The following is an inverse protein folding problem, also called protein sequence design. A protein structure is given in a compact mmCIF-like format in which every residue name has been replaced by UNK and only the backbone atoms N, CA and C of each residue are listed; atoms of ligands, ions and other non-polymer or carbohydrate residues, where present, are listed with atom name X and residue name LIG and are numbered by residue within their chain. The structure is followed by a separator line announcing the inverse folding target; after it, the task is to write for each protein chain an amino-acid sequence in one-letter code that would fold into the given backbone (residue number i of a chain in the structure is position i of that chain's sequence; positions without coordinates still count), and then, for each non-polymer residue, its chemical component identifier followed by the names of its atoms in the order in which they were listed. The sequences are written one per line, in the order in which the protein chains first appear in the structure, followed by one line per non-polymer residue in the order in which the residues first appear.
data_IF_706388606394
#
_entry.id   IF_706388606394
#
_cell.length_a   1.000
_cell.length_b   1.000
_cell.length_c   1.000
_cell.angle_alpha   90.00
_cell.angle_beta   90.00
_cell.angle_gamma   90.00
#
_symmetry.space_group_name_H-M   'P 1'
#
loop_
_entity.id
_entity.type
_entity.pdbx_description
1 polymer ?
#
# COMPACT_ATOMS: atom_id res chain seq x y z
N UNK A 1 -15.07 -7.58 4.75
CA UNK A 1 -14.40 -7.28 6.03
C UNK A 1 -12.86 -6.65 5.42
N UNK A 2 -11.77 -7.12 4.74
CA UNK A 2 -10.91 -6.23 3.96
C UNK A 2 -11.51 -4.97 3.22
N UNK A 3 -12.27 -4.97 2.22
CA UNK A 3 -12.74 -3.34 2.52
C UNK A 3 -13.06 -2.49 3.36
N UNK A 4 -14.03 -3.32 4.09
CA UNK A 4 -14.43 -2.54 5.70
C UNK A 4 -13.32 -1.53 6.50
N UNK A 5 -12.17 -2.97 6.66
CA UNK A 5 -11.17 -2.07 7.14
C UNK A 5 -10.59 -0.91 6.30
N UNK A 6 -10.43 -0.99 4.94
CA UNK A 6 -9.68 0.37 4.51
C UNK A 6 -10.78 1.20 4.58
N UNK A 7 -12.08 0.96 4.03
CA UNK A 7 -13.14 2.19 5.07
C UNK A 7 -13.11 3.04 6.23
N UNK A 8 -12.57 2.11 7.22
CA UNK A 8 -12.23 2.56 8.62
C UNK A 8 -11.11 3.23 8.94
N UNK A 9 -10.14 2.67 8.15
CA UNK A 9 -8.62 3.28 8.05
C UNK A 9 -9.08 4.90 6.96
N UNK A 10 -9.56 5.23 5.73
CA UNK A 10 -9.95 6.47 5.42
C UNK A 10 -10.73 7.15 6.47
N UNK A 11 -11.87 6.60 7.18
CA UNK A 11 -12.76 6.85 8.19
C UNK A 11 -11.93 7.47 9.69
N UNK A 12 -10.80 6.98 9.71
CA UNK A 12 -10.17 7.72 11.17
C UNK A 12 -10.52 6.53 12.13
N UNK A 13 -10.99 5.80 11.83
CA UNK A 13 -12.17 5.28 12.94
C UNK A 13 -11.93 3.61 13.17
N UNK A 14 -10.55 3.02 12.69
CA UNK A 14 -9.96 1.70 12.47
C UNK A 14 -9.16 1.66 14.12
N UNK A 15 -9.55 0.60 14.69
CA UNK A 15 -9.05 0.71 15.97
C UNK A 15 -7.99 -0.80 16.03
N UNK A 16 -7.04 -0.49 16.94
CA UNK A 16 -5.72 -1.73 17.07
C UNK A 16 -6.53 -2.81 16.83
N UNK A 17 -7.33 -2.84 18.26
CA UNK A 17 -7.70 -4.19 18.43
C UNK A 17 -8.68 -4.78 17.28
N UNK A 18 -9.11 -4.33 16.40
CA UNK A 18 -10.56 -5.13 15.45
C UNK A 18 -9.25 -5.56 14.62
N UNK A 19 -7.50 -5.14 14.43
CA UNK A 19 -6.45 -5.80 13.81
C UNK A 19 -6.03 -6.87 14.24
N UNK A 20 -5.55 -6.37 15.55
CA UNK A 20 -5.05 -7.82 16.37
C UNK A 20 -5.80 -8.35 16.77
N UNK A 21 -7.32 -8.66 17.15
CA UNK A 21 -7.50 -9.46 17.30
C UNK A 21 -7.79 -10.33 16.23
N UNK A 22 -7.83 -10.10 15.36
CA UNK A 22 -7.89 -10.71 14.03
C UNK A 22 -6.62 -11.39 13.69
N UNK A 23 -5.81 -11.40 14.02
CA UNK A 23 -4.05 -11.83 14.06
C UNK A 23 -3.69 -11.10 12.90
N UNK A 24 -3.90 -10.05 12.87
CA UNK A 24 -3.14 -8.90 12.21
C UNK A 24 -1.87 -8.39 13.22
N UNK A 25 -1.02 -7.35 12.69
CA UNK A 25 0.22 -6.90 13.56
C UNK A 25 -0.62 -5.50 14.56
N UNK A 26 -1.86 -5.27 14.38
CA UNK A 26 -2.17 -4.10 15.12
C UNK A 26 -2.46 -3.06 13.80
N UNK A 27 -2.96 -2.06 14.55
CA UNK A 27 -3.17 -0.84 13.65
C UNK A 27 -3.50 0.55 14.35
N UNK A 28 -2.38 1.71 14.22
CA UNK A 28 -2.29 2.94 14.49
C UNK A 28 -3.29 3.99 13.71
N UNK A 29 -4.13 4.64 14.02
CA UNK A 29 -4.91 5.97 13.16
C UNK A 29 -5.07 7.10 13.69
N UNK A 30 -4.02 8.33 13.33
CA UNK A 30 -4.12 9.64 14.03
C UNK A 30 -5.40 10.51 13.31
N UNK A 31 -5.60 10.60 12.07
CA UNK A 31 -7.02 11.34 11.55
C UNK A 31 -6.95 10.40 10.40
N UNK A 32 -8.58 10.62 9.75
CA UNK A 32 -8.82 10.43 8.28
C UNK A 32 -8.32 11.17 7.44
N UNK A 33 -8.26 10.75 6.46
CA UNK A 33 -8.02 10.83 5.07
C UNK A 33 -8.83 10.46 3.99
N UNK A 34 -8.74 11.17 3.32
CA UNK A 34 -9.67 10.95 1.69
C UNK A 34 -8.88 10.58 -0.05
N UNK A 35 -8.84 8.94 0.35
CA UNK A 35 -7.83 8.80 -0.48
C UNK A 35 -7.64 8.81 -2.01
N UNK A 36 -7.60 9.72 -3.06
CA UNK A 36 -8.19 9.94 -4.18
C UNK A 36 -7.91 8.72 -5.44
N UNK A 37 -6.98 7.72 -4.84
CA UNK A 37 -6.97 6.30 -5.33
C UNK A 37 -6.44 5.41 -4.11
N UNK A 38 -6.46 3.94 -4.66
CA UNK A 38 -6.28 3.00 -4.17
C UNK A 38 -5.49 2.28 -5.17
N UNK A 39 -4.11 1.74 -4.22
CA UNK A 39 -3.25 1.27 -5.10
C UNK A 39 -3.05 -0.22 -4.02
N UNK A 40 -2.82 -1.65 -4.72
CA UNK A 40 -2.99 -2.85 -4.04
C UNK A 40 -1.52 -3.20 -4.55
N UNK A 41 -1.05 -4.13 -3.29
CA UNK A 41 -0.01 -5.06 -3.08
C UNK A 41 -0.07 -6.10 -2.85
N UNK A 42 0.92 -6.79 -2.50
CA UNK A 42 0.83 -8.11 -1.61
C UNK A 42 0.59 -9.60 -2.19
N UNK A 43 0.29 -10.64 -1.65
CA UNK A 43 -0.43 -11.86 -2.01
C UNK A 43 -1.68 -11.72 -2.05
N UNK A 44 -2.06 -12.87 -2.84
CA UNK A 44 -3.73 -12.68 -2.85
C UNK A 44 -4.28 -11.65 -3.12
N UNK A 45 -3.79 -10.59 -4.10
CA UNK A 45 -4.41 -9.21 -4.19
C UNK A 45 -5.56 -8.94 -5.51
N UNK A 46 -6.31 -10.28 -5.74
CA UNK A 46 -6.81 -11.10 -6.60
C UNK A 46 -8.62 -11.12 -5.59
N UNK A 47 -8.47 -10.89 -4.61
CA UNK A 47 -9.77 -10.75 -3.73
C UNK A 47 -10.34 -9.33 -3.98
N UNK A 48 -9.40 -8.34 -3.52
CA UNK A 48 -9.58 -6.81 -3.48
C UNK A 48 -9.64 -6.26 -4.87
N UNK A 49 -9.28 -6.90 -6.10
CA UNK A 49 -8.95 -5.74 -7.48
C UNK A 49 -10.20 -4.93 -7.74
N UNK A 50 -11.14 -5.16 -7.76
CA UNK A 50 -12.62 -4.61 -7.70
C UNK A 50 -12.70 -3.09 -7.52
N UNK A 51 -11.96 -3.01 -5.89
CA UNK A 51 -11.38 -1.16 -4.85
C UNK A 51 -10.32 -1.12 -5.44
N UNK A 52 -9.44 -1.41 -6.62
CA UNK A 52 -8.47 -0.19 -6.28
C UNK A 52 -7.83 -0.94 -7.76
N UNK A 53 -6.36 -0.46 -7.89
CA UNK A 53 -5.49 -0.53 -9.02
C UNK A 53 -4.30 -1.18 -8.71
N UNK A 54 -3.74 -2.39 -9.49
CA UNK A 54 -2.67 -2.88 -9.12
C UNK A 54 -1.02 -2.59 -9.03
N UNK A 55 -0.31 -2.38 -7.66
CA UNK A 55 0.58 -1.23 -8.37
C UNK A 55 2.06 -2.37 -8.77
N UNK A 56 2.28 -2.77 -9.74
CA UNK A 56 3.60 -3.59 -10.15
C UNK A 56 4.40 -2.99 -11.19
N UNK A 57 5.18 -2.09 -10.63
CA UNK A 57 5.89 -1.01 -11.79
C UNK A 57 7.23 -2.50 -11.50
N UNK A 58 7.06 -2.90 -12.80
CA UNK A 58 8.11 -4.10 -13.26
C UNK A 58 7.70 -5.33 -13.85
N UNK A 59 6.12 -5.57 -13.51
CA UNK A 59 5.98 -6.66 -13.76
C UNK A 59 5.13 -7.68 -13.21
N UNK A 60 5.87 -7.41 -11.45
CA UNK A 60 5.90 -8.60 -10.12
C UNK A 60 5.95 -7.58 -9.05
N UNK A 61 4.89 -7.60 -8.01
CA UNK A 61 4.85 -6.81 -6.84
C UNK A 61 6.20 -7.55 -6.09
N UNK A 62 7.06 -8.05 -6.43
CA UNK A 62 8.03 -8.68 -5.25
C UNK A 62 8.76 -8.17 -6.00
N UNK A 63 9.24 -7.29 -6.85
CA UNK A 63 10.45 -6.95 -7.22
C UNK A 63 10.52 -5.56 -7.26
N UNK A 64 9.24 -4.65 -7.52
CA UNK A 64 8.53 -3.42 -7.31
C UNK A 64 9.62 -2.85 -6.20
N UNK A 65 9.97 -2.66 -5.09
CA UNK A 65 10.96 -2.42 -4.42
C UNK A 65 12.49 -2.54 -4.77
N UNK A 66 12.96 -3.60 -5.39
CA UNK A 66 14.67 -3.02 -6.36
C UNK A 66 14.47 -2.65 -7.53
N UNK A 67 13.14 -2.41 -8.33
CA UNK A 67 13.02 -1.79 -9.35
C UNK A 67 13.09 0.09 -9.23
N UNK A 68 12.29 -0.03 -7.89
CA UNK A 68 12.59 1.56 -7.00
C UNK A 68 13.78 2.24 -7.12
N UNK A 69 14.52 1.15 -5.93
CA UNK A 69 15.70 1.71 -5.52
C UNK A 69 16.43 1.74 -6.69
N UNK A 70 16.17 0.86 -7.78
CA UNK A 70 17.21 0.91 -9.22
C UNK A 70 17.38 2.88 -9.79
N UNK A 71 15.27 2.87 -10.21
CA UNK A 71 15.15 4.01 -10.85
C UNK A 71 15.89 5.04 -10.24
N UNK A 72 15.47 5.10 -8.46
CA UNK A 72 16.02 6.64 -7.51
C UNK A 72 17.20 6.05 -7.66
N UNK A 73 18.42 5.43 -7.31
CA UNK A 73 19.66 5.24 -8.19
C UNK A 73 20.08 6.25 -9.35
N UNK A 74 19.30 5.55 -10.23
CA UNK A 74 19.91 6.53 -11.73
C UNK A 74 19.37 7.92 -12.02
N UNK A 75 18.24 8.13 -11.26
CA UNK A 75 17.38 9.78 -11.39
C UNK A 75 18.27 9.92 -10.47
N UNK A 76 19.02 9.83 -9.20
CA UNK A 76 19.91 10.60 -8.92
C UNK A 76 21.62 10.87 -9.31
N UNK A 77 21.89 9.70 -9.90
CA UNK A 77 23.07 9.58 -10.79
C UNK A 77 23.09 10.75 -11.94
N UNK A 78 21.89 10.88 -12.68
CA UNK A 78 22.04 11.61 -13.70
C UNK A 78 21.24 13.21 -13.10
N UNK A 79 21.57 13.51 -12.01
CA UNK A 79 21.11 14.70 -11.33
C UNK A 79 22.61 15.56 -10.85
N UNK A 80 23.57 13.91 -11.10
CA UNK A 80 24.81 14.16 -10.59
C UNK A 80 25.80 14.73 -11.99
N UNK A 81 24.87 14.49 -12.77
CA UNK A 81 25.75 15.14 -14.10
C UNK A 81 27.10 14.18 -14.97
N UNK A 82 26.68 12.76 -14.60
CA UNK A 82 27.35 12.04 -15.63
C UNK A 82 26.59 11.10 -16.86
#
# INVERSE_FOLDING_TARGET
KLKDIVDRLAAGTLKNEDIYGDGGHGALVLEGIEPQEIFITGPNRRMFKRYGRYAYPGGDVMITGCVGLLRAFMYNRGKLGF
#
